data_IF_662366481212
#
_entry.id   IF_662366481212
#
_cell.length_a   1.000
_cell.length_b   1.000
_cell.length_c   1.000
_cell.angle_alpha   90.00
_cell.angle_beta   90.00
_cell.angle_gamma   90.00
#
_symmetry.space_group_name_H-M   'P 1'
#
loop_
_entity.id
_entity.type
_entity.pdbx_description
1 polymer ?
#
# COMPACT_ATOMS: atom_id res chain seq x y z
N UNK A 1 -7.77 -12.54 -45.52
CA UNK A 1 -8.77 -11.19 -45.64
C UNK A 1 -7.67 -10.30 -44.45
N UNK A 2 -7.15 -9.63 -44.21
CA UNK A 2 -6.62 -9.09 -42.99
C UNK A 2 -7.62 -8.06 -42.57
N UNK A 3 -8.04 -8.43 -41.43
CA UNK A 3 -8.79 -7.41 -40.47
C UNK A 3 -8.41 -6.38 -39.73
N UNK A 4 -8.87 -5.55 -40.36
CA UNK A 4 -7.69 -3.94 -39.85
C UNK A 4 -8.18 -4.13 -38.96
N UNK A 5 -7.33 -3.35 -37.68
CA UNK A 5 -7.83 -3.14 -36.02
C UNK A 5 -8.10 -1.69 -36.68
N UNK A 6 -9.14 -1.48 -35.55
CA UNK A 6 -10.02 -0.06 -35.40
C UNK A 6 -9.00 0.27 -34.48
N UNK A 7 -7.59 1.24 -34.34
CA UNK A 7 -7.17 2.21 -33.33
C UNK A 7 -8.01 2.69 -32.80
N UNK A 8 -8.21 3.35 -31.69
CA UNK A 8 -9.14 3.79 -30.56
C UNK A 8 -9.01 5.24 -31.15
N UNK A 9 -9.77 6.07 -31.41
CA UNK A 9 -9.99 7.11 -31.59
C UNK A 9 -9.06 8.14 -30.83
N UNK A 10 -8.10 8.29 -31.04
CA UNK A 10 -7.49 9.45 -30.22
C UNK A 10 -8.07 11.17 -29.89
N UNK A 11 -9.19 11.18 -29.83
CA UNK A 11 -10.27 12.20 -29.36
C UNK A 11 -10.66 11.56 -28.13
N UNK A 12 -10.80 10.28 -27.73
CA UNK A 12 -11.41 9.26 -26.73
C UNK A 12 -10.47 9.25 -25.33
N UNK A 13 -8.83 9.01 -25.79
CA UNK A 13 -8.11 9.31 -25.02
C UNK A 13 -8.15 10.28 -24.52
N UNK A 14 -7.85 11.69 -25.27
CA UNK A 14 -8.02 13.27 -24.70
C UNK A 14 -9.92 12.80 -23.98
N UNK A 15 -10.39 12.63 -24.04
CA UNK A 15 -11.81 12.47 -23.14
C UNK A 15 -11.59 11.97 -21.75
N UNK A 16 -10.64 10.84 -21.41
CA UNK A 16 -10.41 10.28 -20.41
C UNK A 16 -8.86 10.58 -20.09
N UNK A 17 -9.02 12.10 -19.52
CA UNK A 17 -8.25 12.47 -18.47
C UNK A 17 -6.59 12.11 -19.07
N UNK A 18 -6.12 12.26 -19.88
CA UNK A 18 -5.00 12.54 -20.40
C UNK A 18 -5.00 14.21 -20.85
N UNK A 19 -4.61 14.74 -19.40
CA UNK A 19 -4.44 15.83 -19.29
C UNK A 19 -3.29 15.97 -20.12
N UNK A 20 -3.00 17.00 -20.90
CA UNK A 20 -2.15 17.98 -22.42
C UNK A 20 -0.89 17.10 -21.55
N UNK A 21 0.38 16.78 -21.82
CA UNK A 21 1.53 16.24 -22.21
C UNK A 21 2.31 18.21 -21.75
N UNK A 22 1.44 19.19 -21.47
CA UNK A 22 1.68 20.07 -21.43
C UNK A 22 2.71 20.56 -19.89
N UNK A 23 3.51 20.84 -20.08
CA UNK A 23 4.27 21.12 -18.59
C UNK A 23 4.26 19.95 -17.06
N UNK A 24 4.49 18.65 -17.14
CA UNK A 24 4.35 17.99 -16.11
C UNK A 24 5.24 18.62 -15.12
N UNK A 25 5.06 19.04 -14.40
CA UNK A 25 5.70 20.10 -12.97
C UNK A 25 6.41 19.06 -12.71
N UNK A 26 8.03 19.25 -12.25
CA UNK A 26 9.10 18.56 -12.32
C UNK A 26 9.32 18.47 -10.42
N UNK A 27 9.81 17.54 -9.74
CA UNK A 27 9.67 17.47 -8.23
C UNK A 27 10.22 19.07 -7.65
N UNK A 28 10.96 19.26 -7.79
CA UNK A 28 11.36 20.88 -7.40
C UNK A 28 9.80 21.87 -7.67
N UNK A 29 9.06 21.83 -8.89
CA UNK A 29 7.97 23.09 -8.86
C UNK A 29 7.03 22.63 -7.85
N UNK A 30 6.59 21.31 -7.78
CA UNK A 30 5.42 20.86 -6.67
C UNK A 30 5.70 21.10 -5.68
N UNK A 31 7.42 20.60 -5.17
CA UNK A 31 7.35 21.26 -3.36
C UNK A 31 7.40 22.49 -3.44
N UNK A 32 7.73 23.55 -4.46
CA UNK A 32 7.65 25.20 -4.25
C UNK A 32 6.18 24.98 -4.26
N UNK A 33 5.49 25.20 -4.89
CA UNK A 33 3.86 24.95 -4.42
C UNK A 33 3.62 24.90 -3.31
N UNK A 34 3.83 23.38 -2.80
CA UNK A 34 3.05 22.62 -1.34
C UNK A 34 3.78 23.38 -0.10
N UNK A 35 5.21 24.01 -0.22
CA UNK A 35 5.65 24.78 0.59
C UNK A 35 6.06 26.39 0.58
N UNK A 36 5.09 27.02 -0.48
CA UNK A 36 5.21 28.30 -0.74
C UNK A 36 4.44 29.49 0.18
N UNK A 37 3.59 29.11 0.94
CA UNK A 37 3.38 29.69 1.96
C UNK A 37 3.71 29.90 3.55
N UNK A 38 4.87 28.95 3.74
CA UNK A 38 5.67 29.02 5.31
C UNK A 38 5.53 30.04 6.15
N UNK A 39 5.53 30.83 5.50
CA UNK A 39 5.39 32.10 6.68
C UNK A 39 4.29 31.79 7.72
N UNK A 40 3.08 31.49 7.44
CA UNK A 40 2.34 30.14 8.74
C UNK A 40 2.19 29.41 8.81
N UNK A 41 3.43 28.66 8.70
CA UNK A 41 3.35 26.75 9.34
C UNK A 41 3.92 26.52 10.68
N UNK A 42 4.08 27.85 11.36
CA UNK A 42 4.63 27.32 13.12
C UNK A 42 3.20 27.40 13.69
N UNK A 43 1.77 28.34 13.25
CA UNK A 43 1.08 28.06 14.18
C UNK A 43 0.15 27.22 14.05
N UNK A 44 0.01 26.36 12.46
CA UNK A 44 -0.97 25.36 12.31
C UNK A 44 -0.77 23.99 13.13
N UNK A 45 0.76 23.76 13.89
CA UNK A 45 1.14 22.89 14.05
C UNK A 45 0.38 22.73 15.61
N UNK A 46 -0.32 23.93 16.30
CA UNK A 46 -0.72 24.22 17.12
C UNK A 46 -2.58 24.71 17.35
N UNK A 47 -2.92 24.18 16.22
CA UNK A 47 -4.66 25.00 15.80
C UNK A 47 -5.23 24.42 14.99
N UNK A 48 -4.33 23.39 14.20
CA UNK A 48 -5.42 22.57 13.14
C UNK A 48 -6.01 21.55 13.98
N UNK A 49 -7.72 21.57 14.04
CA UNK A 49 -7.75 20.47 14.62
C UNK A 49 -7.15 19.21 15.27
N UNK A 50 -7.30 19.29 16.46
CA UNK A 50 -6.45 18.28 17.14
C UNK A 50 -7.18 17.19 17.38
N UNK A 51 -6.29 16.40 16.39
CA UNK A 51 -6.35 15.10 16.00
C UNK A 51 -5.50 14.89 17.26
N UNK A 52 -6.24 14.58 18.48
CA UNK A 52 -4.99 13.41 19.76
C UNK A 52 -4.74 12.31 18.39
N UNK A 53 -4.07 12.62 17.55
CA UNK A 53 -2.74 11.06 17.42
C UNK A 53 -1.97 11.32 19.02
N UNK A 54 -1.95 10.21 19.55
CA UNK A 54 -1.22 9.77 20.30
C UNK A 54 0.10 9.58 19.49
N UNK A 55 0.86 9.70 19.74
CA UNK A 55 2.38 9.26 18.81
C UNK A 55 2.14 7.77 18.43
N UNK A 56 1.82 7.27 17.75
CA UNK A 56 1.22 5.79 17.42
C UNK A 56 2.12 5.01 18.02
N UNK A 57 3.56 5.61 18.13
CA UNK A 57 4.61 4.65 18.54
C UNK A 57 5.86 5.77 19.28
N UNK A 58 5.40 5.02 20.52
CA UNK A 58 6.36 5.50 21.47
C UNK A 58 7.89 4.81 21.45
N UNK A 59 8.68 3.72 20.53
CA UNK A 59 9.33 2.66 20.06
C UNK A 59 8.47 2.05 18.70
N UNK A 60 9.85 2.43 17.95
CA UNK A 60 9.49 1.60 16.50
C UNK A 60 10.88 0.73 16.69
N UNK A 61 10.59 -0.93 16.24
CA UNK A 61 11.43 -1.02 15.96
C UNK A 61 12.22 -1.32 14.50
N UNK A 62 13.57 -1.24 14.99
CA UNK A 62 14.94 -0.56 14.05
C UNK A 62 14.42 -1.40 12.62
N UNK A 63 14.20 -2.40 12.29
CA UNK A 63 13.37 -2.51 10.91
C UNK A 63 12.12 -2.40 9.97
N UNK A 64 11.54 -1.58 10.90
CA UNK A 64 10.31 -1.05 10.63
C UNK A 64 10.36 0.38 9.97
N UNK A 65 11.20 1.18 10.65
CA UNK A 65 11.78 2.74 11.21
C UNK A 65 11.65 3.18 9.68
N UNK A 66 11.79 2.23 8.23
CA UNK A 66 12.32 3.48 7.28
C UNK A 66 11.04 3.47 6.84
N UNK A 67 10.55 2.18 6.55
CA UNK A 67 8.74 2.53 6.18
C UNK A 67 7.78 3.19 7.09
N UNK A 68 8.04 2.84 8.38
CA UNK A 68 6.84 3.73 8.92
C UNK A 68 7.11 5.58 8.59
N UNK A 69 8.11 5.81 8.56
CA UNK A 69 8.07 7.44 8.56
C UNK A 69 8.13 7.66 7.43
N UNK A 70 8.86 7.12 5.89
CA UNK A 70 8.34 7.85 4.98
C UNK A 70 6.83 7.99 4.36
N UNK A 71 6.12 6.22 4.90
CA UNK A 71 5.03 6.60 4.58
C UNK A 71 4.24 7.69 5.56
N UNK A 72 4.69 7.94 7.14
CA UNK A 72 4.15 9.38 7.53
C UNK A 72 4.19 10.69 7.08
N UNK A 73 5.48 10.70 6.15
CA UNK A 73 5.68 11.86 5.49
C UNK A 73 5.28 11.53 4.31
N UNK A 74 5.31 10.98 3.54
CA UNK A 74 4.11 10.73 2.52
C UNK A 74 2.37 11.58 2.95
N UNK A 75 2.25 10.53 3.53
CA UNK A 75 0.61 10.75 4.30
C UNK A 75 0.63 12.70 4.77
N UNK A 76 1.74 12.82 5.39
CA UNK A 76 1.49 14.02 5.70
C UNK A 76 1.54 15.37 4.68
N UNK A 77 2.18 15.11 3.27
CA UNK A 77 2.38 15.76 2.07
C UNK A 77 1.19 15.63 0.95
N UNK A 78 0.96 14.19 1.15
CA UNK A 78 -1.02 13.76 0.41
C UNK A 78 -1.64 15.15 1.56
N UNK A 79 -2.11 14.53 2.71
CA UNK A 79 -2.98 15.12 2.98
C UNK A 79 -2.71 16.22 3.65
N UNK A 80 -2.32 16.70 4.01
CA UNK A 80 -2.06 18.51 4.53
C UNK A 80 -1.37 19.32 3.37
N UNK A 81 -0.04 18.68 2.63
CA UNK A 81 -0.12 20.15 1.47
C UNK A 81 -0.23 19.84 0.13
N UNK A 82 -1.47 18.43 0.23
CA UNK A 82 -2.03 18.40 -1.01
C UNK A 82 -1.32 17.93 -2.49
N UNK A 83 0.00 17.61 -1.96
CA UNK A 83 0.82 16.98 -3.22
C UNK A 83 0.66 15.68 -4.15
N UNK A 84 0.89 15.57 -5.37
CA UNK A 84 0.42 14.31 -5.81
C UNK A 84 1.14 13.37 -5.13
N UNK A 85 1.02 12.14 -5.28
CA UNK A 85 1.33 10.82 -4.54
C UNK A 85 2.55 10.51 -4.97
N UNK A 86 2.74 10.58 -6.47
CA UNK A 86 4.18 10.37 -6.98
C UNK A 86 5.15 11.36 -5.94
N UNK A 87 5.01 12.58 -5.54
CA UNK A 87 5.51 13.65 -5.16
C UNK A 87 5.93 13.04 -3.82
N UNK A 88 4.85 12.60 -2.90
CA UNK A 88 4.91 12.36 -1.47
C UNK A 88 5.99 11.10 -1.28
N UNK A 89 5.72 10.21 -2.33
CA UNK A 89 6.22 8.50 -2.46
C UNK A 89 7.83 9.15 -2.21
N UNK A 90 8.58 9.76 -3.28
CA UNK A 90 9.77 9.96 -3.67
C UNK A 90 10.77 10.84 -2.08
N UNK A 91 9.72 11.73 -1.98
CA UNK A 91 10.24 12.93 -0.44
C UNK A 91 10.33 11.91 0.38
N UNK A 92 9.63 11.23 0.83
CA UNK A 92 9.20 10.50 2.12
C UNK A 92 10.55 9.51 2.07
N UNK A 93 10.56 8.73 1.16
CA UNK A 93 12.16 7.87 0.73
C UNK A 93 13.17 8.52 0.99
N UNK A 94 13.43 9.63 -0.01
CA UNK A 94 14.43 10.88 0.55
C UNK A 94 15.04 11.36 1.28
N UNK A 95 13.52 11.55 2.03
CA UNK A 95 13.64 12.49 3.17
C UNK A 95 14.45 11.49 4.70
N UNK A 96 13.51 10.03 4.89
CA UNK A 96 14.20 9.13 5.70
C UNK A 96 15.57 8.34 5.17
N UNK A 97 15.89 8.90 4.20
CA UNK A 97 17.52 8.04 3.67
C UNK A 97 18.26 9.05 3.93
N UNK A 98 18.13 10.80 4.14
CA UNK A 98 18.94 11.31 4.79
C UNK A 98 18.93 11.33 6.35
N UNK A 99 17.86 11.23 7.28
CA UNK A 99 17.66 11.26 8.19
C UNK A 99 17.94 10.36 9.04
N UNK A 100 17.89 8.87 8.45
CA UNK A 100 18.32 7.57 9.04
C UNK A 100 19.44 7.51 10.22
N UNK A 101 20.60 7.77 9.73
CA UNK A 101 21.76 8.43 10.72
C UNK A 101 21.31 9.17 12.10
N UNK A 102 20.69 10.11 11.98
CA UNK A 102 20.11 11.12 13.30
C UNK A 102 19.15 10.14 14.35
N UNK A 103 18.67 8.79 13.54
CA UNK A 103 18.08 7.84 14.25
C UNK A 103 18.64 6.54 14.87
N UNK A 104 19.94 7.29 14.71
CA UNK A 104 21.38 5.87 15.33
C UNK A 104 21.03 4.70 14.44
N UNK A 105 20.52 5.00 12.93
CA UNK A 105 20.47 3.93 12.13
C UNK A 105 21.57 3.89 11.13
N UNK A 106 22.53 3.15 10.07
CA UNK A 106 23.56 3.69 9.33
C UNK A 106 22.69 3.19 8.21
N UNK A 107 21.61 2.51 8.29
CA UNK A 107 20.71 2.04 6.89
C UNK A 107 19.60 1.58 7.13
N UNK A 108 18.80 0.68 6.33
CA UNK A 108 17.34 0.08 6.81
C UNK A 108 17.54 -1.27 6.80
N UNK A 109 17.10 -1.49 8.10
CA UNK A 109 17.79 -2.62 8.60
C UNK A 109 16.40 -4.11 8.01
N UNK A 110 17.06 -5.19 8.12
CA UNK A 110 16.39 -6.60 7.42
C UNK A 110 15.69 -6.56 8.53
N UNK A 111 14.12 -6.89 8.02
CA UNK A 111 13.47 -8.00 9.25
C UNK A 111 13.92 -9.30 9.83
N UNK A 112 14.16 -9.54 11.12
CA UNK A 112 14.36 -10.97 11.37
C UNK A 112 13.64 -10.81 12.78
N UNK A 113 12.75 -11.80 12.44
CA UNK A 113 11.84 -12.63 13.10
C UNK A 113 11.94 -12.49 14.97
N UNK A 114 13.14 -13.07 14.98
CA UNK A 114 13.70 -12.78 16.67
C UNK A 114 14.52 -11.85 17.18
N UNK A 115 14.18 -10.87 15.91
CA UNK A 115 15.37 -9.29 16.70
C UNK A 115 14.43 -8.07 17.10
N UNK A 116 13.61 -7.84 18.03
CA UNK A 116 12.92 -6.57 18.02
C UNK A 116 13.36 -5.98 18.69
N UNK A 117 14.67 -4.95 18.07
CA UNK A 117 15.04 -3.72 18.80
C UNK A 117 14.97 -2.47 18.35
N UNK A 118 14.68 -1.91 19.28
CA UNK A 118 13.41 -0.21 18.85
C UNK A 118 14.27 0.62 19.01
N UNK A 119 13.87 1.80 18.17
CA UNK A 119 14.29 3.30 18.29
C UNK A 119 13.25 3.93 19.65
N UNK A 120 13.81 4.72 20.14
CA UNK A 120 12.75 5.52 20.38
C UNK A 120 12.62 6.36 20.20
N UNK A 121 10.86 6.63 19.86
CA UNK A 121 10.48 7.76 18.99
C UNK A 121 9.88 9.42 19.76
N UNK A 122 9.39 8.99 20.86
CA UNK A 122 9.28 10.13 21.63
C UNK A 122 9.57 11.53 21.75
N UNK A 123 10.76 11.66 21.15
CA UNK A 123 11.79 12.78 21.41
C UNK A 123 11.64 13.36 19.76
N UNK A 124 12.31 12.14 19.07
CA UNK A 124 12.37 12.66 17.56
C UNK A 124 11.47 12.57 16.52
N UNK A 125 10.32 11.93 16.71
CA UNK A 125 9.71 12.27 16.19
C UNK A 125 8.71 13.79 15.73
N UNK A 126 8.94 14.89 16.55
CA UNK A 126 8.88 16.07 16.49
C UNK A 126 9.82 16.73 15.62
N UNK A 127 11.10 16.02 16.16
CA UNK A 127 12.62 16.14 15.10
C UNK A 127 12.40 16.27 14.09
N UNK A 128 11.85 15.40 13.45
CA UNK A 128 11.70 14.71 11.61
C UNK A 128 10.63 15.56 11.08
N UNK A 129 9.45 15.81 11.88
CA UNK A 129 8.13 16.43 11.50
C UNK A 129 8.50 17.82 11.02
N UNK A 130 9.59 18.44 12.10
CA UNK A 130 10.00 19.87 12.01
C UNK A 130 11.22 20.02 10.87
N UNK A 131 11.87 18.90 10.79
CA UNK A 131 13.16 18.71 9.58
C UNK A 131 12.41 18.81 7.93
N UNK A 132 10.80 18.29 7.90
CA UNK A 132 10.48 18.56 6.36
C UNK A 132 10.71 19.53 6.04
N UNK A 133 10.35 21.01 6.37
CA UNK A 133 10.23 21.84 5.80
C UNK A 133 12.32 22.02 4.98
N UNK A 134 12.85 22.19 6.07
CA UNK A 134 14.38 22.09 6.19
C UNK A 134 14.78 21.06 4.60
N UNK A 135 14.14 19.83 4.64
CA UNK A 135 14.55 19.16 3.42
C UNK A 135 13.66 19.59 2.10
N UNK A 136 12.50 19.53 2.39
CA UNK A 136 11.80 20.70 1.17
C UNK A 136 12.86 21.95 0.91
N UNK A 137 13.52 22.65 1.52
CA UNK A 137 14.66 23.70 1.24
C UNK A 137 15.95 23.04 0.25
N UNK A 138 16.38 21.97 0.79
CA UNK A 138 17.51 21.17 0.29
C UNK A 138 16.96 21.06 -0.95
N UNK A 139 15.66 20.52 -1.46
CA UNK A 139 15.39 19.58 -3.01
C UNK A 139 15.70 21.70 -3.94
N UNK A 140 14.56 22.43 -3.48
CA UNK A 140 14.47 23.78 -3.94
C UNK A 140 15.75 24.28 -4.58
N UNK A 141 16.91 24.33 -3.08
CA UNK A 141 18.07 24.58 -3.65
C UNK A 141 18.91 23.63 -4.78
N UNK A 142 18.41 22.68 -5.01
CA UNK A 142 18.68 21.45 -6.20
C UNK A 142 20.02 20.95 -5.50
N UNK A 143 20.46 20.97 -4.03
CA UNK A 143 21.36 20.04 -3.47
C UNK A 143 20.66 18.21 -3.71
N UNK A 144 19.83 18.03 -3.93
CA UNK A 144 19.80 16.51 -4.36
C UNK A 144 18.83 16.72 -5.95
N UNK A 145 19.21 15.61 -6.81
CA UNK A 145 18.59 15.50 -7.99
C UNK A 145 17.14 15.56 -8.22
N UNK A 146 17.13 16.88 -9.14
CA UNK A 146 15.61 17.18 -9.39
C UNK A 146 14.69 15.57 -10.03
N UNK A 147 13.90 15.47 -10.11
CA UNK A 147 12.88 14.64 -10.58
C UNK A 147 11.74 15.12 -11.49
N UNK A 148 11.49 14.76 -12.62
CA UNK A 148 10.67 14.15 -13.34
C UNK A 148 9.87 13.73 -12.99
N UNK A 149 8.25 13.26 -13.37
CA UNK A 149 7.43 12.04 -13.01
C UNK A 149 8.62 10.76 -13.97
N UNK A 150 8.21 10.19 -13.38
CA UNK A 150 8.75 8.44 -14.35
C UNK A 150 7.66 8.84 -15.31
N UNK A 151 8.25 8.34 -16.77
CA UNK A 151 7.14 7.83 -17.44
C UNK A 151 6.41 5.99 -17.16
N UNK A 152 6.97 5.56 -16.22
CA UNK A 152 6.10 4.25 -16.11
C UNK A 152 4.82 4.70 -14.94
N UNK A 153 5.16 5.78 -14.36
CA UNK A 153 4.11 6.22 -13.59
C UNK A 153 2.70 6.54 -14.38
N UNK A 154 2.59 7.04 -15.82
CA UNK A 154 2.00 7.41 -16.85
C UNK A 154 1.28 6.17 -17.06
N UNK A 155 1.48 4.94 -16.77
CA UNK A 155 1.48 3.59 -17.42
C UNK A 155 -0.11 2.76 -17.15
N UNK A 156 -0.16 3.18 -15.51
CA UNK A 156 -1.84 3.25 -15.08
C UNK A 156 -2.34 4.89 -14.73
N UNK A 157 -3.00 5.19 -15.38
CA UNK A 157 -3.76 6.32 -14.89
C UNK A 157 -4.57 6.10 -13.02
N UNK A 158 -4.32 6.77 -12.27
CA UNK A 158 -4.85 6.82 -11.08
C UNK A 158 -5.58 7.63 -10.46
N UNK A 159 -6.75 7.70 -9.84
CA UNK A 159 -7.70 8.72 -9.22
C UNK A 159 -7.83 7.65 -7.55
N UNK A 160 -7.56 8.48 -6.45
CA UNK A 160 -7.48 7.78 -5.18
C UNK A 160 -8.10 9.06 -3.98
N UNK A 161 -8.98 8.31 -3.07
CA UNK A 161 -9.21 9.97 -2.52
C UNK A 161 -9.76 9.11 -1.27
N UNK A 162 -9.38 9.53 0.27
CA UNK A 162 -9.52 8.81 1.79
C UNK A 162 -10.72 9.92 2.42
N UNK A 163 -11.87 9.85 2.86
CA UNK A 163 -12.39 10.72 3.72
C UNK A 163 -12.86 10.22 5.00
N UNK A 164 -12.43 10.75 5.92
CA UNK A 164 -13.08 9.88 7.70
C UNK A 164 -14.65 9.86 7.41
N UNK A 165 -15.47 10.75 7.17
CA UNK A 165 -16.67 11.19 7.11
C UNK A 165 -17.44 11.46 8.36
N UNK A 166 -18.19 10.46 8.95
CA UNK A 166 -19.30 10.36 10.30
C UNK A 166 -17.90 10.14 11.41
N UNK A 167 -17.14 9.23 10.83
CA UNK A 167 -15.82 8.42 12.26
C UNK A 167 -15.33 9.76 13.12
N UNK A 168 -15.08 9.02 14.03
CA UNK A 168 -14.41 9.60 14.83
C UNK A 168 -12.82 10.06 14.56
N UNK A 169 -12.36 8.61 14.06
CA UNK A 169 -11.12 8.71 13.57
C UNK A 169 -10.90 8.24 12.05
N UNK A 170 -10.22 8.65 11.50
CA UNK A 170 -9.19 7.75 10.10
C UNK A 170 -8.86 6.60 9.98
N UNK A 171 -9.59 5.75 9.87
CA UNK A 171 -8.60 4.15 10.24
C UNK A 171 -8.52 3.52 8.75
N UNK A 172 -9.02 4.18 7.25
CA UNK A 172 -8.44 3.76 6.40
C UNK A 172 -7.32 4.14 6.15
N UNK A 173 -6.34 3.19 5.20
CA UNK A 173 -5.33 3.51 4.23
C UNK A 173 -5.87 2.69 2.96
N UNK A 174 -4.17 3.75 1.94
CA UNK A 174 -4.51 3.07 0.63
C UNK A 174 -2.79 3.42 0.42
N UNK A 175 -2.89 2.46 -1.13
CA UNK A 175 -1.61 2.51 -1.67
C UNK A 175 -1.97 2.50 -3.34
N UNK A 176 -1.31 3.64 -3.95
CA UNK A 176 -1.58 3.78 -5.52
C UNK A 176 -0.05 3.96 -5.94
N UNK A 177 0.81 3.02 -6.23
CA UNK A 177 1.88 2.89 -6.85
C UNK A 177 1.67 2.41 -8.20
N UNK A 178 1.23 3.29 -9.39
CA UNK A 178 1.57 2.97 -10.82
C UNK A 178 2.61 2.29 -11.55
N UNK A 179 3.64 2.54 -10.34
CA UNK A 179 4.72 1.95 -11.04
C UNK A 179 5.85 1.62 -9.18
N UNK A 180 6.57 0.84 -9.07
CA UNK A 180 7.48 1.02 -8.13
C UNK A 180 8.74 1.30 -7.88
N UNK A 181 9.18 2.00 -9.32
CA UNK A 181 10.10 2.74 -9.50
C UNK A 181 10.57 4.04 -8.74
N UNK A 182 9.53 4.21 -8.26
CA UNK A 182 9.41 5.69 -7.56
C UNK A 182 10.46 5.70 -5.89
N UNK A 183 9.95 4.09 -5.33
CA UNK A 183 10.30 3.97 -4.59
C UNK A 183 11.72 3.19 -4.79
N UNK A 184 11.32 2.12 -5.43
CA UNK A 184 12.60 1.52 -5.64
C UNK A 184 13.54 1.16 -7.25
N UNK A 185 14.28 2.33 -7.38
CA UNK A 185 14.68 2.93 -8.36
C UNK A 185 15.52 1.31 -8.97
N UNK A 186 16.39 0.21 -7.96
CA UNK A 186 16.35 -0.71 -8.71
C UNK A 186 15.98 -1.62 -9.07
N UNK A 187 14.14 -1.47 -9.01
CA UNK A 187 13.37 -2.84 -9.31
C UNK A 187 13.74 -3.67 -10.75
N UNK A 188 13.45 -4.95 -10.44
CA UNK A 188 13.54 -5.17 -11.81
C UNK A 188 12.21 -5.52 -12.78
N UNK A 189 11.41 -4.85 -11.98
CA UNK A 189 9.57 -4.79 -13.06
C UNK A 189 8.93 -3.45 -12.53
N UNK A 190 9.90 -2.45 -13.30
CA UNK A 190 8.97 -1.75 -13.50
C UNK A 190 7.84 -1.10 -13.98
N UNK A 191 7.36 -2.04 -14.71
CA UNK A 191 6.13 -2.18 -15.33
C UNK A 191 5.48 -2.46 -14.63
N UNK A 192 5.82 -3.05 -13.40
CA UNK A 192 4.13 -3.88 -12.46
C UNK A 192 3.72 -2.31 -11.93
N UNK A 193 2.40 -2.26 -11.32
CA UNK A 193 1.59 -1.06 -10.60
C UNK A 193 1.54 -2.15 -9.75
N UNK A 194 1.28 -1.32 -8.03
CA UNK A 194 0.43 -2.37 -7.40
C UNK A 194 -0.45 -0.96 -6.11
N UNK A 195 -1.28 -1.59 -5.91
CA UNK A 195 -2.84 -1.04 -5.64
C UNK A 195 -3.33 -1.79 -4.20
N UNK A 196 -3.73 -0.98 -3.60
CA UNK A 196 -4.28 -1.48 -1.72
C UNK A 196 -5.10 -0.61 -1.41
N UNK A 197 -6.51 -1.17 -0.72
CA UNK A 197 -7.38 -0.48 0.18
C UNK A 197 -7.19 -1.28 1.73
N UNK A 198 -7.20 -0.86 2.70
CA UNK A 198 -6.81 -1.63 3.93
C UNK A 198 -7.96 -0.64 4.98
N UNK A 199 -9.14 -1.61 5.32
CA UNK A 199 -10.06 -0.65 6.31
C UNK A 199 -9.55 -1.06 7.68
N UNK A 200 -9.54 -0.04 8.55
CA UNK A 200 -9.21 -0.32 9.52
C UNK A 200 -10.00 -0.76 10.82
N UNK A 201 -10.37 -1.20 11.33
CA UNK A 201 -11.03 -1.49 12.81
C UNK A 201 -10.56 -1.51 14.45
N UNK A 202 -10.89 -0.68 14.95
CA UNK A 202 -10.82 -0.74 16.30
C UNK A 202 -8.71 -0.35 16.41
N UNK A 203 -8.61 0.77 15.88
CA UNK A 203 -7.49 1.42 15.61
C UNK A 203 -6.70 1.70 14.12
N UNK A 204 -5.90 2.32 13.64
CA UNK A 204 -4.78 2.50 12.57
C UNK A 204 -4.47 1.35 12.31
N UNK A 205 -3.55 1.41 13.30
CA UNK A 205 -2.31 1.02 13.49
C UNK A 205 -1.80 -0.22 12.09
N UNK A 206 -2.79 -1.13 11.79
CA UNK A 206 -2.86 -2.32 11.09
C UNK A 206 -2.66 -1.83 9.65
N UNK A 207 -4.09 -0.96 9.55
CA UNK A 207 -3.63 -0.35 8.35
C UNK A 207 -2.68 0.58 7.89
N UNK A 208 -2.78 1.11 9.06
CA UNK A 208 -1.24 1.85 8.60
C UNK A 208 0.22 1.01 8.34
N UNK A 209 0.69 -0.34 8.67
CA UNK A 209 1.53 -1.20 8.61
C UNK A 209 0.98 -1.38 7.58
N UNK A 210 0.21 -1.84 7.29
CA UNK A 210 -0.24 -2.78 5.62
C UNK A 210 -0.43 -1.68 4.32
N UNK A 211 -0.13 -0.27 4.62
CA UNK A 211 -0.22 0.24 3.78
C UNK A 211 1.47 0.54 3.73
N UNK A 212 2.55 0.79 4.91
CA UNK A 212 3.67 1.47 4.32
C UNK A 212 4.29 0.02 4.10
N UNK A 213 4.24 -1.15 4.44
CA UNK A 213 4.92 -2.20 3.99
C UNK A 213 4.99 -3.01 2.86
N UNK A 214 3.77 -3.09 2.44
CA UNK A 214 3.27 -4.08 1.14
C UNK A 214 4.37 -3.72 0.37
N UNK A 215 4.72 -2.22 -0.83
CA UNK A 215 5.30 -1.90 -1.49
C UNK A 215 6.64 -2.84 -1.05
N UNK A 216 7.36 -3.06 -0.40
CA UNK A 216 8.99 -3.57 0.37
C UNK A 216 8.39 -4.79 0.18
N UNK A 217 7.94 -5.85 0.50
CA UNK A 217 7.40 -6.90 0.64
C UNK A 217 7.07 -7.36 -0.54
N UNK A 218 6.51 -6.87 -1.42
CA UNK A 218 6.18 -6.73 -2.69
C UNK A 218 7.79 -6.63 -3.60
N UNK A 219 7.91 -5.95 -3.71
CA UNK A 219 9.49 -5.54 -4.33
C UNK A 219 10.66 -6.68 -3.74
N UNK A 220 10.66 -6.45 -3.01
CA UNK A 220 11.44 -8.08 -1.89
C UNK A 220 11.19 -9.24 -2.85
N UNK A 221 10.26 -9.40 -3.42
CA UNK A 221 10.11 -10.79 -3.22
C UNK A 221 9.50 -10.83 -5.30
N UNK A 222 9.54 -9.64 -6.01
CA UNK A 222 9.97 -9.68 -6.76
C UNK A 222 11.30 -9.23 -7.39
N UNK A 223 12.10 -8.86 -6.37
CA UNK A 223 14.00 -9.38 -6.98
C UNK A 223 14.20 -10.72 -6.49
N UNK A 224 13.79 -11.12 -5.65
CA UNK A 224 14.08 -12.52 -5.41
C UNK A 224 13.21 -13.69 -6.50
N UNK A 225 12.47 -12.73 -7.15
CA UNK A 225 12.25 -13.04 -8.92
C UNK A 225 12.68 -13.29 -10.03
N UNK A 226 14.09 -12.87 -9.84
CA UNK A 226 14.73 -12.08 -11.22
C UNK A 226 14.58 -13.32 -12.69
N UNK A 227 14.87 -14.57 -12.00
CA UNK A 227 14.90 -15.66 -12.94
C UNK A 227 13.24 -16.25 -13.72
N UNK A 228 11.98 -15.16 -13.02
CA UNK A 228 10.96 -15.51 -13.64
C UNK A 228 10.40 -16.64 -12.76
N UNK A 229 10.42 -17.37 -12.41
CA UNK A 229 10.20 -18.52 -11.71
C UNK A 229 8.74 -18.77 -11.23
N UNK A 230 8.30 -17.36 -10.34
CA UNK A 230 6.94 -17.19 -10.16
C UNK A 230 6.09 -16.38 -10.96
N UNK A 231 4.98 -16.34 -10.54
CA UNK A 231 3.72 -16.09 -11.82
C UNK A 231 3.62 -14.25 -11.05
N UNK A 232 3.08 -13.31 -11.42
CA UNK A 232 2.82 -12.21 -10.92
C UNK A 232 1.51 -12.32 -9.32
N UNK A 233 0.93 -13.43 -9.86
CA UNK A 233 -0.12 -13.66 -8.36
C UNK A 233 0.80 -14.13 -7.23
N UNK A 234 1.60 -15.21 -7.90
CA UNK A 234 2.48 -16.01 -6.72
C UNK A 234 3.14 -14.73 -5.72
N UNK A 235 3.77 -13.85 -6.77
CA UNK A 235 4.46 -13.16 -6.03
C UNK A 235 3.49 -12.00 -5.14
N UNK A 236 2.59 -11.68 -5.67
CA UNK A 236 1.50 -10.86 -4.83
C UNK A 236 1.35 -11.77 -3.77
N UNK A 237 0.85 -13.56 -3.35
CA UNK A 237 0.51 -13.93 -2.37
C UNK A 237 1.28 -14.02 -1.17
N UNK A 238 2.92 -14.30 -2.11
CA UNK A 238 3.92 -14.21 -1.12
C UNK A 238 4.34 -13.01 -0.61
N UNK A 239 3.99 -11.75 -0.99
CA UNK A 239 4.19 -10.61 -0.26
C UNK A 239 3.23 -10.38 0.37
N UNK A 240 2.08 -11.01 0.74
CA UNK A 240 0.65 -10.23 1.20
C UNK A 240 0.91 -11.38 2.17
N UNK A 241 1.55 -12.52 2.29
CA UNK A 241 1.25 -13.48 3.43
C UNK A 241 3.05 -13.18 4.39
N UNK A 242 4.15 -12.52 3.64
CA UNK A 242 5.10 -11.98 4.19
C UNK A 242 4.73 -11.04 5.39
N UNK A 243 4.24 -9.66 4.64
CA UNK A 243 3.70 -8.90 5.53
C UNK A 243 2.80 -8.83 6.90
N UNK A 244 1.91 -10.16 6.17
CA UNK A 244 0.97 -10.91 7.48
C UNK A 244 1.16 -10.58 8.73
N UNK A 245 2.93 -11.47 8.05
CA UNK A 245 3.85 -12.40 9.17
C UNK A 245 4.42 -11.38 9.93
N UNK A 246 5.18 -10.20 9.40
CA UNK A 246 5.66 -9.29 10.38
C UNK A 246 4.78 -8.02 10.82
N UNK A 247 3.25 -8.23 10.42
CA UNK A 247 2.53 -7.31 10.90
C UNK A 247 1.93 -8.24 12.08
N UNK A 248 2.09 -9.60 12.16
CA UNK A 248 1.22 -10.74 13.82
C UNK A 248 2.84 -10.22 14.56
N UNK A 249 4.25 -10.10 14.19
CA UNK A 249 4.90 -9.83 15.26
C UNK A 249 4.75 -8.44 16.33
N UNK A 250 4.78 -7.61 15.34
CA UNK A 250 4.33 -6.68 15.96
C UNK A 250 3.14 -6.04 16.30
N UNK A 251 2.40 -7.00 16.12
CA UNK A 251 0.93 -7.32 16.91
C UNK A 251 0.84 -7.22 18.46
N UNK A 252 1.96 -8.68 18.19
CA UNK A 252 2.12 -9.50 19.50
C UNK A 252 3.13 -8.86 20.70
N UNK A 253 4.52 -7.94 20.16
CA UNK A 253 5.21 -7.19 20.45
C UNK A 253 4.41 -5.40 21.26
N UNK A 254 3.76 -5.51 20.28
CA UNK A 254 3.16 -3.98 21.03
C UNK A 254 1.85 -4.19 21.33
N UNK A 255 1.12 -5.36 21.60
CA UNK A 255 0.08 -5.61 22.27
C UNK A 255 -1.58 -4.56 21.25
N UNK A 256 -1.00 -4.90 19.72
CA UNK A 256 -2.18 -4.16 18.86
C UNK A 256 -3.32 -4.71 19.23
N UNK A 257 -4.15 -4.39 19.51
CA UNK A 257 -5.55 -4.86 19.38
C UNK A 257 -6.54 -4.11 17.98
N UNK A 258 -5.92 -3.43 17.15
CA UNK A 258 -6.42 -3.18 15.66
C UNK A 258 -6.38 -4.09 14.99
N UNK A 259 -7.08 -4.76 13.73
CA UNK A 259 -7.31 -5.41 12.87
C UNK A 259 -7.26 -4.50 11.49
N UNK A 260 -6.91 -5.04 10.01
CA UNK A 260 -7.79 -4.67 9.23
C UNK A 260 -7.78 -5.34 7.78
N UNK A 261 -8.67 -5.43 6.69
CA UNK A 261 -9.08 -5.75 5.33
C UNK A 261 -7.95 -5.29 4.92
N UNK A 262 -7.58 -6.52 4.08
CA UNK A 262 -6.92 -5.78 2.55
C UNK A 262 -7.51 -6.08 1.32
N UNK A 263 -7.61 -5.33 0.43
CA UNK A 263 -7.94 -5.66 -0.95
C UNK A 263 -6.52 -5.11 -2.21
N UNK A 264 -5.60 -5.66 -2.07
CA UNK A 264 -5.28 -5.38 -3.02
C UNK A 264 -4.35 -6.51 -4.62
N UNK A 265 -4.18 -5.20 -5.78
CA UNK A 265 -4.09 -5.44 -7.01
C UNK A 265 -2.79 -4.74 -7.61
N UNK A 266 -2.04 -6.30 -7.86
CA UNK A 266 -0.82 -6.10 -8.98
C UNK A 266 -1.33 -6.21 -10.49
N UNK A 267 -0.53 -5.29 -10.72
CA UNK A 267 -0.93 -5.23 -12.32
C UNK A 267 0.12 -4.75 -13.39
N UNK A 268 0.31 -5.54 -14.18
CA UNK A 268 1.27 -5.28 -15.26
C UNK A 268 0.74 -5.28 -16.97
N UNK A 269 1.20 -5.13 -17.95
CA UNK A 269 0.56 -5.21 -19.22
C UNK A 269 -0.52 -6.47 -19.54
N UNK A 270 0.12 -7.98 -19.13
CA UNK A 270 -0.44 -9.03 -19.38
C UNK A 270 -1.35 -9.66 -18.19
N UNK A 271 -1.40 -9.03 -16.93
CA UNK A 271 -2.13 -9.77 -16.24
C UNK A 271 -2.78 -8.72 -14.96
N UNK A 272 -3.97 -8.71 -14.45
CA UNK A 272 -3.98 -8.11 -12.97
C UNK A 272 -4.29 -9.43 -11.84
N UNK A 273 -3.44 -9.63 -10.85
CA UNK A 273 -3.66 -10.33 -10.20
C UNK A 273 -4.22 -9.79 -8.88
N UNK A 274 -5.02 -10.48 -7.59
CA UNK A 274 -5.61 -9.46 -6.90
C UNK A 274 -5.61 -10.55 -5.43
N UNK A 275 -5.28 -10.10 -4.38
CA UNK A 275 -5.40 -10.30 -2.66
C UNK A 275 -6.14 -9.58 -1.96
N UNK A 276 -7.03 -10.83 -1.09
CA UNK A 276 -7.59 -10.04 -0.05
C UNK A 276 -7.97 -10.88 1.00
N UNK A 277 -8.22 -10.20 1.91
CA UNK A 277 -8.56 -10.70 3.38
C UNK A 277 -9.76 -9.81 3.82
N UNK A 278 -10.88 -9.93 4.20
CA UNK A 278 -11.72 -9.06 4.72
C UNK A 278 -13.06 -9.00 3.93
N UNK A 279 -13.62 -7.83 4.09
CA UNK A 279 -15.18 -7.39 3.27
C UNK A 279 -14.80 -6.38 2.58
N UNK A 280 -13.74 -5.87 1.93
CA UNK A 280 -12.77 -4.48 1.34
C UNK A 280 -13.23 -5.24 -0.14
N UNK A 281 -13.65 -4.23 -0.79
CA UNK A 281 -14.21 -4.92 -2.54
C UNK A 281 -13.48 -4.45 -3.58
N UNK A 282 -13.14 -4.97 -4.39
CA UNK A 282 -12.70 -4.36 -5.31
C UNK A 282 -13.09 -4.98 -6.58
N UNK A 283 -13.51 -3.98 -7.81
CA UNK A 283 -14.82 -4.35 -9.19
C UNK A 283 -13.28 -3.82 -10.28
N UNK A 284 -13.70 -4.69 -11.32
CA UNK A 284 -13.34 -4.63 -12.84
C UNK A 284 -14.53 -3.99 -13.53
N UNK A 285 -14.42 -2.77 -14.16
CA UNK A 285 -14.99 -2.45 -15.02
C UNK A 285 -14.56 -2.42 -16.38
N UNK A 286 -15.42 -3.23 -17.48
CA UNK A 286 -15.32 -3.81 -18.85
C UNK A 286 -16.16 -2.86 -19.63
N UNK A 287 -15.68 -2.20 -20.65
CA UNK A 287 -16.54 -1.87 -21.61
C UNK A 287 -16.12 -2.54 -23.08
N UNK A 288 -17.58 -3.22 -23.14
CA UNK A 288 -17.74 -4.07 -24.29
C UNK A 288 -17.92 -2.68 -25.56
N UNK A 289 -17.24 -3.95 -27.10
CA UNK A 289 -17.84 -2.90 -27.66
C UNK A 289 -19.31 -2.76 -28.16
N UNK A 290 -20.50 -3.49 -27.30
CA UNK A 290 -21.98 -3.21 -27.67
C UNK A 290 -22.18 -2.62 -26.74
N UNK A 291 -22.13 -1.42 -26.36
CA UNK A 291 -22.54 -0.71 -25.06
C UNK A 291 -22.53 -1.04 -23.86
N UNK A 292 -22.78 -2.05 -23.58
CA UNK A 292 -23.04 -2.52 -22.45
C UNK A 292 -21.56 -2.47 -21.87
N UNK A 293 -21.34 -2.10 -19.96
CA UNK A 293 -20.50 -2.08 -19.30
C UNK A 293 -20.69 -3.26 -18.63
N UNK A 294 -20.00 -4.19 -18.07
CA UNK A 294 -19.54 -5.35 -17.50
C UNK A 294 -19.00 -4.86 -16.11
N UNK A 295 -19.34 -5.05 -14.96
CA UNK A 295 -18.71 -4.80 -13.91
C UNK A 295 -18.37 -6.20 -12.80
N UNK A 296 -17.63 -6.73 -12.75
CA UNK A 296 -17.09 -8.12 -12.23
C UNK A 296 -16.77 -7.83 -10.63
N UNK A 297 -17.41 -7.95 -9.72
CA UNK A 297 -17.25 -8.38 -8.74
C UNK A 297 -16.10 -8.89 -8.08
N UNK A 298 -14.83 -8.62 -7.83
CA UNK A 298 -13.46 -9.91 -7.70
C UNK A 298 -13.76 -10.37 -6.39
N UNK A 299 -13.65 -10.27 -5.24
CA UNK A 299 -13.45 -10.51 -3.76
C UNK A 299 -15.22 -11.43 -3.42
N UNK A 300 -15.16 -12.42 -3.19
CA UNK A 300 -16.42 -12.63 -2.53
C UNK A 300 -16.11 -11.84 -1.03
N UNK A 301 -17.02 -11.81 -0.57
CA UNK A 301 -16.99 -11.42 1.09
C UNK A 301 -16.83 -12.46 1.89
N UNK A 302 -16.13 -12.12 2.91
CA UNK A 302 -15.23 -13.12 3.90
C UNK A 302 -16.33 -12.15 5.24
N UNK A 303 -17.90 -12.62 5.04
CA UNK A 303 -18.92 -12.09 5.77
C UNK A 303 -19.10 -13.45 6.55
N UNK A 304 -18.95 -13.43 8.40
CA UNK A 304 -19.54 -14.64 9.03
C UNK A 304 -20.93 -14.92 8.91
N UNK A 305 -21.92 -14.24 7.43
CA UNK A 305 -23.22 -14.95 7.11
C UNK A 305 -22.82 -15.44 5.91
N UNK A 306 -21.30 -15.52 5.24
CA UNK A 306 -21.24 -16.74 4.32
C UNK A 306 -20.69 -17.92 4.38
N UNK A 307 -21.80 -19.00 4.94
CA UNK A 307 -21.17 -20.11 5.29
C UNK A 307 -20.46 -20.96 4.32
N UNK A 308 -20.23 -20.76 3.13
CA UNK A 308 -19.56 -21.61 2.18
C UNK A 308 -17.78 -21.74 2.18
N UNK A 309 -17.65 -20.29 2.21
CA UNK A 309 -16.04 -20.23 2.15
C UNK A 309 -15.88 -20.18 3.60
N UNK A 310 -16.50 -20.15 4.65
CA UNK A 310 -16.18 -20.18 6.50
C UNK A 310 -15.93 -21.73 6.51
N UNK A 311 -16.92 -23.15 5.98
CA UNK A 311 -16.88 -24.21 5.71
C UNK A 311 -15.49 -25.23 5.77
N UNK A 312 -14.95 -24.51 4.66
CA UNK A 312 -13.29 -25.21 4.27
C UNK A 312 -12.34 -24.91 4.76
N UNK A 313 -12.22 -23.30 5.48
CA UNK A 313 -11.59 -22.79 6.43
C UNK A 313 -11.79 -23.46 7.71
N UNK A 314 -13.11 -23.98 8.57
CA UNK A 314 -12.92 -24.61 9.53
C UNK A 314 -12.94 -26.10 10.35
N UNK A 315 -13.61 -26.59 8.23
CA UNK A 315 -13.06 -28.26 8.84
C UNK A 315 -11.64 -28.70 8.47
N UNK A 316 -10.62 -28.00 8.65
CA UNK A 316 -9.04 -27.82 8.47
C UNK A 316 -8.69 -27.87 10.22
N UNK A 317 -9.17 -27.05 10.96
CA UNK A 317 -9.24 -26.46 12.31
C UNK A 317 -10.39 -27.21 13.31
N UNK A 318 -10.53 -27.95 14.11
CA UNK A 318 -10.72 -28.86 15.19
C UNK A 318 -11.38 -27.75 16.49
N UNK A 319 -12.44 -27.27 15.81
CA UNK A 319 -13.30 -26.30 16.73
C UNK A 319 -14.59 -25.75 16.59
N UNK A 320 -15.81 -26.34 17.49
CA UNK A 320 -16.96 -26.22 16.86
C UNK A 320 -17.59 -24.93 17.17
N UNK A 321 -18.42 -23.93 16.05
CA UNK A 321 -18.85 -22.76 15.84
C UNK A 321 -20.08 -22.85 17.44
N UNK A 322 -19.89 -21.70 18.38
CA UNK A 322 -21.37 -21.49 18.94
C UNK A 322 -21.08 -19.41 19.07
N UNK A 323 -22.64 -18.85 18.22
CA UNK A 323 -22.54 -17.96 18.40
C UNK A 323 -22.67 -17.20 19.28
N UNK A 324 -21.88 -16.52 19.73
CA UNK A 324 -21.51 -15.39 21.05
C UNK A 324 -20.18 -14.17 20.34
N UNK A 325 -20.88 -13.10 21.03
CA UNK A 325 -19.92 -11.67 20.67
C UNK A 325 -18.61 -12.46 21.25
N UNK A 326 -17.61 -12.24 20.90
CA UNK A 326 -16.23 -12.27 21.11
C UNK A 326 -15.85 -10.93 22.47
N UNK A 327 -16.05 -12.15 24.01
CA UNK A 327 -15.12 -11.54 24.83
C UNK A 327 -14.35 -11.95 24.82
N UNK A 328 -13.08 -12.00 24.47
CA UNK A 328 -11.90 -12.50 24.73
C UNK A 328 -11.91 -13.83 24.87
N UNK A 329 -10.32 -14.47 23.89
CA UNK A 329 -10.01 -15.79 23.56
C UNK A 329 -9.56 -16.13 22.01
N UNK A 330 -8.02 -16.00 22.44
CA UNK A 330 -7.74 -15.61 21.00
C UNK A 330 -8.05 -17.02 20.10
N UNK A 331 -7.80 -16.39 18.74
CA UNK A 331 -8.12 -17.36 17.40
C UNK A 331 -7.26 -16.72 16.20
N UNK A 332 -6.35 -17.07 15.93
CA UNK A 332 -5.32 -16.91 14.90
C UNK A 332 -6.30 -17.28 13.46
N UNK A 333 -6.39 -16.32 12.61
CA UNK A 333 -6.99 -16.76 11.38
C UNK A 333 -6.41 -16.46 9.87
N UNK A 334 -5.73 -17.54 9.41
CA UNK A 334 -5.02 -17.71 8.62
C UNK A 334 -5.95 -18.12 7.04
N UNK A 335 -6.45 -17.12 5.78
CA UNK A 335 -6.57 -17.63 4.34
C UNK A 335 -6.58 -16.32 3.92
N UNK A 336 -5.83 -16.33 2.63
CA UNK A 336 -5.53 -15.49 1.63
C UNK A 336 -5.93 -15.82 0.37
N UNK A 337 -7.23 -15.69 0.08
CA UNK A 337 -7.82 -15.81 -1.40
C UNK A 337 -7.03 -15.50 -2.56
N UNK A 338 -6.57 -15.57 -3.51
CA UNK A 338 -5.93 -15.05 -4.57
C UNK A 338 -7.01 -15.06 -6.09
N UNK A 339 -7.02 -14.42 -6.56
CA UNK A 339 -8.03 -14.44 -8.11
C UNK A 339 -6.85 -13.69 -9.33
N UNK A 340 -6.42 -14.56 -10.33
CA UNK A 340 -5.70 -13.91 -11.96
C UNK A 340 -6.51 -13.67 -12.62
N UNK A 341 -6.39 -12.59 -13.29
CA UNK A 341 -6.98 -12.48 -14.64
C UNK A 341 -6.16 -12.03 -16.21
N UNK A 342 -5.54 -12.65 -17.18
CA UNK A 342 -5.03 -11.83 -17.94
C UNK A 342 -6.16 -10.95 -18.74
N UNK A 343 -4.90 -9.58 -19.20
CA UNK A 343 -5.44 -9.10 -19.99
C UNK A 343 -5.09 -8.87 -21.38
N UNK A 344 -6.25 -10.01 -21.96
CA UNK A 344 -6.41 -9.64 -23.19
C UNK A 344 -7.67 -11.05 -23.82
N UNK A 345 -8.05 -10.18 -25.08
CA UNK A 345 -9.37 -11.03 -25.20
C UNK A 345 -9.09 -12.45 -25.94
N UNK A 346 -10.36 -13.20 -25.49
CA UNK A 346 -10.61 -14.59 -26.13
C UNK A 346 -10.08 -15.25 -24.44
N UNK A 347 -11.36 -15.89 -24.29
CA UNK A 347 -12.00 -17.02 -23.29
C UNK A 347 -11.00 -17.73 -22.51
N UNK A 348 -12.02 -17.57 -21.41
CA UNK A 348 -11.93 -18.44 -19.86
C UNK A 348 -10.99 -18.21 -19.16
N UNK A 349 -12.12 -17.98 -18.11
CA UNK A 349 -11.44 -17.52 -16.59
C UNK A 349 -11.12 -18.97 -15.67
N UNK A 350 -10.51 -19.55 -14.64
CA UNK A 350 -10.40 -20.56 -13.91
C UNK A 350 -10.36 -20.33 -12.83
N UNK A 351 -10.90 -20.11 -11.52
CA UNK A 351 -10.75 -20.30 -10.17
C UNK A 351 -9.84 -21.27 -9.67
N UNK A 352 -9.08 -21.12 -9.19
CA UNK A 352 -8.32 -22.37 -8.53
C UNK A 352 -7.75 -22.01 -6.94
N UNK A 353 -8.25 -23.11 -6.40
CA UNK A 353 -7.98 -22.90 -4.56
C UNK A 353 -7.15 -23.61 -4.36
N UNK A 354 -5.78 -23.49 -3.51
CA UNK A 354 -4.62 -23.87 -3.33
C UNK A 354 -3.81 -23.32 -1.94
N UNK A 355 -4.21 -24.83 -0.96
CA UNK A 355 -3.39 -24.58 -0.12
C UNK A 355 -2.79 -25.62 -0.01
N UNK A 356 -1.59 -25.81 0.04
CA UNK A 356 -0.49 -26.60 0.52
C UNK A 356 -0.22 -26.45 2.07
N UNK A 357 -0.28 -27.37 3.10
CA UNK A 357 0.34 -27.52 4.14
C UNK A 357 1.53 -28.24 4.51
N UNK A 358 2.78 -27.18 5.35
CA UNK A 358 3.27 -28.11 5.66
C UNK A 358 3.62 -28.48 6.89
N UNK A 359 3.22 -29.34 7.10
CA UNK A 359 3.05 -29.83 8.62
C UNK A 359 4.37 -29.88 9.54
N UNK A 360 3.97 -29.56 11.20
CA UNK A 360 5.05 -29.33 11.89
C UNK A 360 3.59 -30.03 13.38
N UNK A 361 4.17 -31.25 13.62
CA UNK A 361 3.57 -31.92 15.23
C UNK A 361 4.79 -31.42 16.20
N UNK A 362 4.49 -30.92 17.03
CA UNK A 362 5.18 -30.84 18.05
C UNK A 362 4.41 -31.23 19.57
N UNK A 363 4.43 -32.20 20.05
CA UNK A 363 3.48 -33.12 21.22
C UNK A 363 2.85 -32.21 22.04
#
# INVERSE_FOLDING_TARGET
MATQHEELDPSVLRGLGVANQASMKSLSEHVYEAFEDEEELADSFQTGAVIRQRPQFTRIPKHDVFEDVAFMVAEHLINVKMTPNWVAYIFGNRYISQEIKQLGLDEKQPFVEDIYDTVDTSSWCKKLMNGIPSFAEKILKKELPDTDLPREWLQFPVSNDSRKGKRKSQEDRYISMPTLKLVFPDTSRSDVGLFGVFDGHNGAECSTYSAAHLATEFNDVLKQNAEGKRSLEESLQTSVVRLEHRLFVRCDKEQWRSGSTAVVMAVDNDEMSFAWLGDSAAFILKSSSLCQRQVDKIPVDHSTSNKVCWRLAISQLSGRLRSERSRTGRSRWRTTVVYRRRIESQRSAKCYQGSRYADLEIN
#
